data_IF_729784774755
#
_entry.id   IF_729784774755
#
_cell.length_a   1.000
_cell.length_b   1.000
_cell.length_c   1.000
_cell.angle_alpha   90.00
_cell.angle_beta   90.00
_cell.angle_gamma   90.00
#
_symmetry.space_group_name_H-M   'P 1'
#
loop_
_entity.id
_entity.type
_entity.pdbx_description
1 polymer ?
#
# COMPACT_ATOMS: atom_id res chain seq x y z
N UNK A 1 -32.18 -36.60 36.18
CA UNK A 1 -32.66 -36.29 34.26
C UNK A 1 -32.15 -36.90 33.77
N UNK A 2 -32.60 -38.46 33.15
CA UNK A 2 -32.62 -39.74 32.62
C UNK A 2 -33.23 -38.65 31.01
N UNK A 3 -32.31 -39.28 29.68
CA UNK A 3 -32.33 -40.70 29.08
C UNK A 3 -31.37 -40.62 28.24
N UNK A 4 -30.81 -41.52 27.28
CA UNK A 4 -29.88 -42.38 26.40
C UNK A 4 -30.62 -41.59 25.51
N UNK A 5 -29.65 -41.85 23.72
CA UNK A 5 -29.78 -41.85 22.67
C UNK A 5 -31.16 -43.38 22.47
N UNK A 6 -31.49 -42.80 21.10
CA UNK A 6 -31.68 -43.54 19.75
C UNK A 6 -33.35 -43.78 19.03
N UNK A 7 -33.00 -43.57 17.38
CA UNK A 7 -33.77 -44.20 16.67
C UNK A 7 -33.58 -42.89 15.56
N UNK A 8 -33.09 -43.56 14.44
CA UNK A 8 -33.49 -44.72 13.53
C UNK A 8 -33.94 -43.92 11.98
N UNK A 9 -33.81 -44.56 11.05
CA UNK A 9 -34.20 -44.75 9.91
C UNK A 9 -34.18 -43.01 8.84
N UNK A 10 -33.77 -43.81 7.36
CA UNK A 10 -34.30 -43.71 6.10
C UNK A 10 -35.86 -42.86 6.01
N UNK A 11 -35.26 -41.85 5.05
CA UNK A 11 -35.40 -42.12 3.19
C UNK A 11 -35.57 -41.02 2.52
N UNK A 12 -35.00 -41.36 0.86
CA UNK A 12 -34.60 -40.25 -0.02
C UNK A 12 -35.97 -39.87 -0.53
N UNK A 13 -35.87 -38.50 -0.80
CA UNK A 13 -36.80 -38.10 -2.00
C UNK A 13 -35.94 -37.24 -2.51
N UNK A 14 -35.76 -37.65 -3.91
CA UNK A 14 -35.10 -36.89 -4.89
C UNK A 14 -35.95 -35.61 -5.60
N UNK A 15 -35.38 -34.49 -5.72
CA UNK A 15 -36.08 -33.47 -6.81
C UNK A 15 -35.10 -33.73 -7.83
N UNK A 16 -35.58 -33.92 -8.98
CA UNK A 16 -35.11 -33.89 -10.17
C UNK A 16 -33.68 -32.62 -10.50
N UNK A 17 -32.97 -33.47 -10.93
CA UNK A 17 -31.87 -33.09 -11.93
C UNK A 17 -32.43 -32.47 -13.05
N UNK A 18 -31.82 -31.24 -13.68
CA UNK A 18 -31.87 -31.19 -15.53
C UNK A 18 -30.98 -29.78 -15.31
N UNK A 19 -30.26 -30.10 -16.59
CA UNK A 19 -28.53 -29.92 -16.70
C UNK A 19 -28.35 -29.22 -17.81
N UNK A 20 -27.03 -28.52 -17.75
CA UNK A 20 -26.67 -27.80 -18.88
C UNK A 20 -26.12 -26.08 -18.28
N UNK A 21 -25.23 -25.81 -17.30
CA UNK A 21 -24.34 -24.97 -17.49
C UNK A 21 -22.58 -25.97 -17.61
N UNK A 22 -21.77 -25.60 -18.70
CA UNK A 22 -20.83 -25.83 -18.76
C UNK A 22 -19.51 -25.87 -17.49
N UNK A 23 -18.93 -27.14 -17.27
CA UNK A 23 -17.78 -27.00 -16.10
C UNK A 23 -17.00 -26.05 -17.18
N UNK A 24 -17.07 -25.06 -16.36
CA UNK A 24 -15.70 -24.17 -16.48
C UNK A 24 -15.38 -24.70 -15.34
N UNK A 25 -14.12 -25.93 -15.86
CA UNK A 25 -12.88 -25.72 -14.40
C UNK A 25 -12.75 -25.41 -13.42
N UNK A 26 -12.72 -24.50 -12.50
CA UNK A 26 -12.33 -23.58 -11.68
C UNK A 26 -11.04 -24.24 -11.77
N UNK A 27 -9.91 -23.40 -11.76
CA UNK A 27 -8.68 -23.45 -11.73
C UNK A 27 -8.29 -23.44 -10.53
N UNK A 28 -9.03 -23.34 -9.44
CA UNK A 28 -8.85 -23.24 -8.10
C UNK A 28 -8.77 -24.66 -7.70
N UNK A 29 -9.89 -25.74 -8.26
CA UNK A 29 -9.67 -26.76 -7.95
C UNK A 29 -8.30 -27.86 -8.22
N UNK A 30 -6.92 -26.93 -8.94
CA UNK A 30 -5.67 -27.58 -8.81
C UNK A 30 -5.31 -27.24 -7.49
N UNK A 31 -4.64 -28.16 -6.45
CA UNK A 31 -3.99 -27.82 -5.39
C UNK A 31 -3.80 -27.11 -5.51
N UNK A 32 -4.23 -25.35 -4.98
CA UNK A 32 -3.07 -24.16 -5.02
C UNK A 32 -1.34 -24.11 -4.89
N UNK A 33 -0.90 -23.76 -5.50
CA UNK A 33 0.44 -23.05 -4.66
C UNK A 33 0.00 -22.52 -4.03
N UNK A 34 0.92 -22.35 -2.82
CA UNK A 34 0.51 -21.40 -1.27
C UNK A 34 1.08 -19.72 -2.00
N UNK A 35 -0.05 -18.66 -1.53
CA UNK A 35 0.12 -17.50 -2.46
C UNK A 35 1.63 -17.05 -1.54
N UNK A 36 2.22 -16.39 -2.03
CA UNK A 36 3.73 -15.64 -1.75
C UNK A 36 2.53 -14.17 -0.57
N UNK A 37 3.03 -15.11 1.21
CA UNK A 37 2.69 -14.02 1.97
C UNK A 37 1.40 -14.94 2.96
N UNK A 38 0.79 -15.94 2.27
CA UNK A 38 -0.37 -17.05 3.51
C UNK A 38 0.69 -17.87 4.51
N UNK A 39 0.61 -17.85 5.75
CA UNK A 39 0.83 -18.91 7.06
C UNK A 39 1.40 -20.00 5.85
N UNK A 40 2.48 -20.47 6.04
CA UNK A 40 3.42 -21.54 5.49
C UNK A 40 3.87 -21.13 4.47
N UNK A 41 4.13 -19.83 3.80
CA UNK A 41 5.25 -19.50 2.52
C UNK A 41 6.19 -19.24 2.80
N UNK A 42 7.24 -20.64 2.59
CA UNK A 42 8.74 -20.29 2.49
C UNK A 42 9.73 -19.41 2.22
N UNK A 43 10.45 -18.87 2.81
CA UNK A 43 11.50 -17.72 2.19
C UNK A 43 11.74 -18.34 0.89
N UNK A 44 12.21 -19.79 0.68
CA UNK A 44 12.49 -19.88 -0.97
C UNK A 44 11.46 -20.08 -2.12
N UNK A 45 10.43 -20.06 -1.41
CA UNK A 45 9.19 -19.85 -2.17
C UNK A 45 8.65 -18.34 -2.66
N UNK A 46 8.81 -17.31 -1.67
CA UNK A 46 8.75 -16.21 -2.22
C UNK A 46 10.30 -15.73 -3.25
N UNK A 47 11.23 -16.28 -2.71
CA UNK A 47 12.35 -15.88 -3.75
C UNK A 47 12.39 -16.49 -4.92
N UNK A 48 11.59 -17.54 -5.55
CA UNK A 48 11.38 -18.21 -6.40
C UNK A 48 10.12 -16.84 -7.64
N UNK A 49 9.38 -16.17 -6.43
CA UNK A 49 8.76 -15.04 -7.82
C UNK A 49 9.24 -13.92 -7.90
N UNK A 50 10.19 -13.39 -6.65
CA UNK A 50 10.99 -12.50 -7.34
C UNK A 50 12.23 -12.44 -7.92
N UNK A 51 12.32 -14.08 -8.20
CA UNK A 51 13.56 -13.97 -9.11
C UNK A 51 12.93 -14.18 -11.12
N UNK A 52 11.57 -14.72 -11.03
CA UNK A 52 10.97 -14.45 -12.12
C UNK A 52 10.88 -13.26 -12.75
N UNK A 53 11.18 -13.68 -14.34
CA UNK A 53 11.58 -12.53 -15.10
C UNK A 53 10.26 -11.19 -15.44
N UNK A 54 9.35 -12.06 -15.79
CA UNK A 54 7.94 -11.37 -16.23
C UNK A 54 7.34 -10.81 -14.83
N UNK A 55 7.73 -10.91 -13.65
CA UNK A 55 7.52 -10.26 -12.04
C UNK A 55 8.23 -8.68 -12.13
N UNK A 56 9.90 -9.22 -12.24
CA UNK A 56 10.22 -8.62 -12.27
C UNK A 56 10.22 -7.35 -13.23
N UNK A 57 9.46 -7.89 -14.68
CA UNK A 57 9.90 -7.06 -15.46
C UNK A 57 8.14 -5.83 -14.99
N UNK A 58 7.20 -6.72 -14.94
CA UNK A 58 5.83 -6.03 -14.68
C UNK A 58 6.26 -4.90 -13.33
N UNK A 59 7.13 -5.46 -12.02
CA UNK A 59 7.70 -4.42 -11.21
C UNK A 59 8.03 -3.41 -11.30
N UNK A 60 9.04 -3.46 -12.27
CA UNK A 60 9.77 -2.34 -13.13
C UNK A 60 9.30 -1.28 -13.71
N UNK A 61 8.06 -1.84 -14.58
CA UNK A 61 7.13 -1.40 -15.45
C UNK A 61 6.56 -0.33 -13.97
N UNK A 62 6.33 -1.39 -13.24
CA UNK A 62 4.99 -0.47 -12.27
C UNK A 62 5.67 0.73 -11.23
N UNK A 63 7.05 0.15 -10.88
CA UNK A 63 7.53 1.54 -10.11
C UNK A 63 8.04 2.94 -11.16
N UNK A 64 8.23 2.68 -12.34
CA UNK A 64 8.39 3.72 -13.35
C UNK A 64 7.75 4.58 -14.08
N UNK A 65 6.32 3.81 -14.43
CA UNK A 65 5.61 4.22 -15.41
C UNK A 65 4.80 5.51 -14.30
N UNK A 66 4.69 4.83 -12.64
CA UNK A 66 3.79 6.08 -11.54
C UNK A 66 4.53 7.38 -10.98
N UNK A 67 5.44 7.95 -12.07
CA UNK A 67 6.93 9.38 -11.71
C UNK A 67 5.99 10.49 -12.04
N UNK A 68 4.50 10.06 -12.75
CA UNK A 68 3.68 11.02 -13.07
C UNK A 68 2.74 10.66 -11.80
N UNK A 69 2.56 10.24 -10.51
CA UNK A 69 1.72 10.03 -9.52
C UNK A 69 2.57 10.43 -8.10
N UNK A 70 3.80 10.95 -8.94
CA UNK A 70 4.90 11.91 -7.70
C UNK A 70 4.79 13.21 -7.68
N UNK A 71 4.13 14.24 -6.65
CA UNK A 71 4.62 15.09 -6.90
C UNK A 71 5.81 16.50 -7.18
N UNK A 72 6.24 16.69 -8.40
CA UNK A 72 7.69 16.60 -9.07
C UNK A 72 7.72 18.48 -8.04
N UNK A 73 9.38 18.06 -7.86
CA UNK A 73 9.68 19.52 -6.94
C UNK A 73 10.07 20.43 -8.52
N UNK A 74 9.17 22.05 -8.24
CA UNK A 74 9.06 23.06 -9.04
C UNK A 74 10.69 23.53 -8.87
N UNK A 75 11.20 24.13 -10.13
CA UNK A 75 12.54 24.36 -10.23
C UNK A 75 12.99 25.56 -9.55
N UNK A 76 11.71 26.62 -9.36
CA UNK A 76 12.39 27.54 -8.38
C UNK A 76 11.99 27.18 -6.78
N UNK A 77 12.09 25.97 -6.06
CA UNK A 77 12.07 25.08 -5.00
C UNK A 77 13.24 24.29 -4.66
N UNK A 78 13.99 23.43 -5.83
CA UNK A 78 15.20 23.05 -5.60
C UNK A 78 16.31 23.07 -4.34
N UNK A 79 16.46 24.67 -5.12
CA UNK A 79 18.22 24.84 -4.09
C UNK A 79 17.70 25.16 -2.73
N UNK A 80 16.04 25.70 -2.10
CA UNK A 80 15.55 25.54 -0.99
C UNK A 80 15.60 24.65 -0.38
N UNK A 81 14.87 23.35 -1.76
CA UNK A 81 14.51 21.57 -0.52
C UNK A 81 15.84 21.46 -0.53
N UNK A 82 17.14 21.58 -1.18
CA UNK A 82 18.21 20.86 -0.86
C UNK A 82 19.01 21.40 0.50
N UNK A 83 18.65 22.81 0.52
CA UNK A 83 19.07 22.91 1.82
C UNK A 83 17.97 22.53 2.92
N UNK A 84 17.23 22.74 2.55
CA UNK A 84 16.56 21.54 4.02
C UNK A 84 16.88 20.27 3.76
N UNK A 85 16.89 19.72 3.02
CA UNK A 85 17.40 18.21 3.09
C UNK A 85 18.82 18.09 3.93
N UNK A 86 19.77 18.92 3.32
CA UNK A 86 21.01 18.88 4.11
C UNK A 86 20.78 19.04 5.93
N UNK A 87 19.69 20.15 5.93
CA UNK A 87 20.04 20.36 7.03
C UNK A 87 19.20 19.75 8.00
N UNK A 88 18.04 18.99 7.41
CA UNK A 88 17.56 17.60 8.22
C UNK A 88 18.38 16.22 8.26
N UNK A 89 19.14 16.49 8.00
CA UNK A 89 19.79 15.29 8.31
C UNK A 89 20.98 15.55 9.48
N UNK A 90 21.05 16.48 9.84
CA UNK A 90 22.07 17.04 10.74
C UNK A 90 20.76 17.80 12.36
N UNK A 91 20.03 18.55 11.93
CA UNK A 91 19.27 19.30 12.64
C UNK A 91 18.19 19.08 11.82
N UNK A 92 16.77 17.69 12.30
CA UNK A 92 15.38 18.14 11.94
C UNK A 92 14.62 19.07 12.57
N UNK A 93 14.87 19.50 13.47
CA UNK A 93 13.79 20.75 14.48
C UNK A 93 14.29 22.40 13.81
N UNK A 94 15.19 22.41 13.44
CA UNK A 94 15.77 23.31 12.64
C UNK A 94 15.23 23.47 11.53
N UNK A 95 15.42 22.56 10.54
CA UNK A 95 14.92 22.16 9.12
C UNK A 95 13.36 22.29 9.44
N UNK A 96 12.93 21.67 10.35
CA UNK A 96 10.92 22.37 10.35
C UNK A 96 10.71 24.02 10.33
N UNK A 97 11.45 24.63 11.22
CA UNK A 97 11.07 26.01 11.34
C UNK A 97 11.44 26.55 10.25
N UNK A 98 12.81 26.15 9.50
CA UNK A 98 13.70 27.07 7.80
C UNK A 98 12.40 26.55 6.73
N UNK A 99 12.13 25.40 6.91
CA UNK A 99 11.26 25.17 6.06
C UNK A 99 9.62 25.65 6.21
N UNK A 100 8.96 25.23 7.56
CA UNK A 100 8.01 26.44 7.62
C UNK A 100 7.91 28.03 7.43
N UNK A 101 9.01 28.53 7.46
CA UNK A 101 9.03 29.72 6.91
C UNK A 101 9.22 30.35 5.73
N UNK A 102 9.49 29.28 4.66
CA UNK A 102 9.59 29.54 3.32
C UNK A 102 8.36 28.61 2.75
N UNK A 103 7.28 28.04 3.15
CA UNK A 103 6.05 27.29 2.49
C UNK A 103 4.92 28.14 3.07
N UNK A 104 4.50 28.57 1.40
CA UNK A 104 3.66 29.72 1.70
C UNK A 104 2.14 28.61 0.36
N UNK A 105 1.38 29.45 0.81
CA UNK A 105 0.18 28.88 0.02
C UNK A 105 0.30 28.46 -1.90
N UNK A 106 1.15 29.13 -2.36
CA UNK A 106 1.84 28.56 -3.68
C UNK A 106 3.07 27.20 -3.91
N UNK A 107 3.49 27.51 -2.35
CA UNK A 107 4.09 25.92 -2.76
C UNK A 107 3.88 24.49 -3.12
N UNK A 108 4.84 23.92 -3.77
CA UNK A 108 4.69 22.78 -3.90
C UNK A 108 3.46 22.02 -3.10
N UNK A 109 3.35 20.87 -3.80
CA UNK A 109 3.04 19.49 -2.67
C UNK A 109 3.96 19.01 -1.90
N UNK A 110 5.00 19.36 -2.27
CA UNK A 110 6.57 18.57 -1.67
C UNK A 110 6.89 19.22 -0.84
N UNK A 111 6.71 20.46 -0.66
CA UNK A 111 6.98 20.97 0.52
C UNK A 111 6.34 21.02 1.66
N UNK A 112 4.49 20.79 1.26
CA UNK A 112 3.64 20.67 2.44
C UNK A 112 3.68 19.10 3.03
N UNK A 113 4.04 18.06 2.17
CA UNK A 113 4.03 16.80 2.44
C UNK A 113 5.84 16.75 3.12
N UNK A 114 6.76 17.62 2.89
CA UNK A 114 8.00 17.01 3.62
C UNK A 114 7.66 17.72 5.20
N UNK A 115 6.90 19.07 5.13
CA UNK A 115 6.82 19.88 6.45
C UNK A 115 6.06 19.15 7.50
N UNK A 116 4.98 18.26 6.89
CA UNK A 116 4.12 17.23 7.08
C UNK A 116 4.90 16.31 8.10
N UNK A 117 5.61 15.66 7.14
CA UNK A 117 6.60 14.22 7.49
C UNK A 117 7.44 14.65 8.84
N UNK A 118 8.12 16.00 8.72
CA UNK A 118 9.06 16.30 9.52
C UNK A 118 8.29 16.34 11.29
N UNK A 119 6.66 17.31 10.98
CA UNK A 119 5.95 17.66 11.93
C UNK A 119 5.72 16.67 12.95
N UNK A 120 5.07 14.99 12.12
CA UNK A 120 5.21 13.92 11.96
C UNK A 120 5.91 13.62 13.32
N UNK A 121 7.42 13.15 12.49
CA UNK A 121 8.44 13.08 13.65
C UNK A 121 8.87 13.71 14.27
N UNK A 122 8.52 14.75 14.84
CA UNK A 122 8.83 15.96 15.70
C UNK A 122 7.55 15.51 17.22
N UNK A 123 6.33 14.40 16.86
CA UNK A 123 4.79 14.61 17.81
C UNK A 123 4.33 15.64 17.83
N UNK A 124 4.35 16.16 16.65
CA UNK A 124 3.26 17.46 16.70
C UNK A 124 2.45 17.02 15.64
N UNK A 125 1.43 15.81 15.76
CA UNK A 125 0.57 15.41 14.58
C UNK A 125 -0.49 16.55 14.52
N UNK A 126 -1.31 17.29 15.19
CA UNK A 126 -2.22 17.99 14.53
C UNK A 126 -1.55 19.23 13.81
N UNK A 127 -0.17 19.26 13.83
CA UNK A 127 0.41 20.23 12.37
C UNK A 127 0.60 19.12 11.19
N UNK A 128 1.16 17.91 11.36
CA UNK A 128 1.82 16.96 10.63
C UNK A 128 0.42 16.75 9.64
N UNK A 129 -0.73 16.64 10.21
CA UNK A 129 -2.24 16.86 9.53
C UNK A 129 -2.50 17.46 8.63
N UNK A 130 -2.70 18.47 9.04
CA UNK A 130 -2.63 19.95 8.24
C UNK A 130 -1.94 20.14 7.10
N UNK A 131 -1.31 20.16 7.43
CA UNK A 131 0.13 19.72 5.56
C UNK A 131 0.27 18.83 5.18
N UNK A 132 -0.01 17.54 5.65
CA UNK A 132 -0.11 16.47 4.88
C UNK A 132 -1.32 16.50 3.54
N UNK A 133 -2.37 16.77 4.66
CA UNK A 133 -4.08 17.06 3.81
C UNK A 133 -3.78 18.01 2.66
N UNK A 134 -2.85 19.34 3.11
CA UNK A 134 -2.50 20.58 2.36
C UNK A 134 -2.00 20.06 0.81
N UNK A 135 -0.50 18.91 1.28
CA UNK A 135 0.00 18.02 -0.09
C UNK A 135 -1.06 17.34 -0.55
N UNK A 136 -2.12 16.35 -0.13
CA UNK A 136 -2.76 15.35 -0.74
C UNK A 136 -4.14 16.49 -1.77
N UNK A 137 -4.00 17.95 -1.09
CA UNK A 137 -5.45 18.96 -1.97
C UNK A 137 -4.57 19.68 -2.95
N UNK A 138 -3.27 20.06 -3.18
CA UNK A 138 -2.68 19.91 -3.99
C UNK A 138 -2.05 19.22 -4.88
N UNK A 139 -1.96 17.56 -4.46
CA UNK A 139 -1.23 16.76 -5.72
C UNK A 139 -2.42 15.49 -5.09
N UNK A 140 -3.31 15.35 -5.60
CA UNK A 140 -4.33 13.60 -4.54
C UNK A 140 -3.79 13.13 -5.63
#
# INVERSE_FOLDING_TARGET
MSWRLIFFRSAFWIVAVWPWALSAQDPSAADPKPAPGSPGATRAAVMEIFADQDFRKRALENFNIHSDLEPKLPATEKEAFTKIADLAATDVVRAYFELKAKTTADSSAVFDFTLGSIAYQLNRPNEAAKYLESATRKFP
#
